data_IF_394730223634
#
_entry.id   IF_394730223634
#
_cell.length_a   1.000
_cell.length_b   1.000
_cell.length_c   1.000
_cell.angle_alpha   90.00
_cell.angle_beta   90.00
_cell.angle_gamma   90.00
#
_symmetry.space_group_name_H-M   'P 1'
#
loop_
_entity.id
_entity.type
_entity.pdbx_description
1 polymer ?
#
# COMPACT_ATOMS: atom_id res chain seq x y z
N UNK A 1 -27.64 -15.34 -21.40
CA UNK A 1 -27.36 -15.13 -20.16
C UNK A 1 -28.73 -14.15 -19.99
N UNK A 2 -29.81 -15.19 -19.35
CA UNK A 2 -30.58 -14.06 -18.47
C UNK A 2 -30.08 -13.13 -17.48
N UNK A 3 -30.93 -12.13 -17.20
CA UNK A 3 -30.47 -10.88 -15.93
C UNK A 3 -30.26 -11.57 -14.79
N UNK A 4 -31.46 -12.19 -14.46
CA UNK A 4 -31.50 -13.06 -12.85
C UNK A 4 -30.43 -13.86 -12.45
N UNK A 5 -29.99 -14.64 -13.73
CA UNK A 5 -29.06 -15.98 -13.62
C UNK A 5 -27.97 -15.39 -13.48
N UNK A 6 -27.48 -14.03 -13.72
CA UNK A 6 -25.84 -12.99 -13.61
C UNK A 6 -26.29 -12.39 -11.83
N UNK A 7 -26.99 -12.08 -12.22
CA UNK A 7 -27.33 -11.53 -10.63
C UNK A 7 -26.86 -12.42 -9.31
N UNK A 8 -27.79 -13.68 -9.73
CA UNK A 8 -27.23 -14.62 -8.90
C UNK A 8 -25.60 -15.47 -8.83
N UNK A 9 -25.28 -15.27 -9.77
CA UNK A 9 -24.33 -15.65 -10.11
C UNK A 9 -22.86 -14.82 -9.44
N UNK A 10 -23.26 -13.61 -9.94
CA UNK A 10 -22.28 -12.51 -8.81
C UNK A 10 -22.79 -12.27 -7.88
N UNK A 11 -24.00 -12.50 -6.50
CA UNK A 11 -23.90 -12.66 -5.38
C UNK A 11 -23.18 -14.09 -4.97
N UNK A 12 -23.01 -15.08 -5.54
CA UNK A 12 -22.44 -16.27 -5.33
C UNK A 12 -20.87 -16.16 -5.22
N UNK A 13 -20.10 -15.11 -6.13
CA UNK A 13 -19.08 -15.14 -5.80
C UNK A 13 -18.80 -13.41 -5.72
N UNK A 14 -19.57 -12.83 -5.11
CA UNK A 14 -19.41 -11.08 -4.67
C UNK A 14 -18.97 -11.36 -3.22
N UNK A 15 -19.09 -12.16 -2.06
CA UNK A 15 -19.00 -12.24 -1.19
C UNK A 15 -19.53 -11.68 -0.06
N UNK A 16 -21.20 -11.46 -0.65
CA UNK A 16 -22.08 -10.51 -0.17
C UNK A 16 -21.93 -9.12 0.10
N UNK A 17 -20.61 -8.46 -0.09
CA UNK A 17 -20.93 -6.86 -0.29
C UNK A 17 -21.29 -6.08 -0.79
N UNK A 18 -22.09 -6.45 -2.52
CA UNK A 18 -22.64 -5.79 -3.39
C UNK A 18 -24.18 -5.49 -2.95
N UNK A 19 -24.44 -4.22 -2.91
CA UNK A 19 -25.84 -3.40 -2.65
C UNK A 19 -27.26 -3.89 -3.42
N UNK A 20 -26.58 -3.66 -4.23
CA UNK A 20 -27.53 -4.17 -5.70
C UNK A 20 -26.84 -4.66 -6.91
N UNK A 21 -27.28 -6.44 -6.42
CA UNK A 21 -26.99 -7.05 -7.60
C UNK A 21 -27.36 -7.39 -9.01
N UNK A 22 -28.82 -6.82 -8.85
CA UNK A 22 -29.23 -6.63 -10.32
C UNK A 22 -29.04 -6.16 -10.95
N UNK A 23 -28.35 -4.62 -10.39
CA UNK A 23 -28.15 -3.17 -11.11
C UNK A 23 -26.69 -3.74 -11.63
N UNK A 24 -26.32 -4.15 -10.84
CA UNK A 24 -24.36 -4.90 -11.35
C UNK A 24 -24.46 -5.72 -12.43
N UNK A 25 -25.62 -6.48 -12.49
CA UNK A 25 -25.96 -8.01 -13.57
C UNK A 25 -26.30 -6.49 -14.85
N UNK A 26 -26.76 -5.83 -14.81
CA UNK A 26 -27.32 -5.12 -15.70
C UNK A 26 -26.42 -4.06 -16.62
N UNK A 27 -25.18 -3.84 -15.61
CA UNK A 27 -24.17 -2.53 -16.05
C UNK A 27 -23.03 -3.87 -16.73
N UNK A 28 -23.03 -4.89 -16.02
CA UNK A 28 -22.10 -5.87 -16.55
C UNK A 28 -22.50 -6.46 -17.92
N UNK A 29 -24.07 -6.39 -18.10
CA UNK A 29 -24.27 -7.04 -19.09
C UNK A 29 -24.44 -6.10 -20.73
N UNK A 30 -24.63 -4.51 -19.93
CA UNK A 30 -24.18 -3.22 -21.31
C UNK A 30 -22.71 -3.54 -21.35
N UNK A 31 -21.89 -3.15 -20.28
CA UNK A 31 -20.71 -3.22 -20.99
C UNK A 31 -19.66 -4.57 -21.45
N UNK A 32 -20.52 -5.78 -21.09
CA UNK A 32 -19.77 -6.87 -21.90
C UNK A 32 -20.70 -6.92 -23.76
N UNK A 33 -21.83 -6.22 -23.96
CA UNK A 33 -22.66 -5.90 -25.33
C UNK A 33 -21.55 -5.24 -25.49
N UNK A 34 -21.04 -4.36 -25.04
CA UNK A 34 -20.31 -2.78 -25.84
C UNK A 34 -18.62 -3.14 -25.78
N UNK A 35 -18.48 -4.39 -25.61
CA UNK A 35 -17.16 -4.96 -25.54
C UNK A 35 -16.61 -5.29 -27.08
N UNK A 36 -15.29 -4.11 -27.15
CA UNK A 36 -14.97 -4.60 -28.66
C UNK A 36 -14.56 -6.31 -28.94
N UNK A 37 -15.70 -7.16 -29.60
CA UNK A 37 -15.17 -8.20 -30.24
C UNK A 37 -14.05 -8.91 -31.27
N UNK A 38 -13.13 -9.57 -30.42
CA UNK A 38 -12.02 -10.01 -31.18
C UNK A 38 -12.40 -10.99 -31.80
N UNK A 39 -10.89 -10.96 -33.44
CA UNK A 39 -11.54 -11.58 -34.40
C UNK A 39 -11.37 -13.12 -33.98
N UNK A 40 -12.30 -14.41 -33.89
CA UNK A 40 -11.95 -15.67 -33.54
C UNK A 40 -10.68 -15.75 -33.46
N UNK A 41 -9.65 -15.65 -34.93
CA UNK A 41 -8.42 -16.03 -35.23
C UNK A 41 -7.58 -15.89 -33.69
N UNK A 42 -7.95 -14.49 -33.12
CA UNK A 42 -7.27 -14.04 -32.17
C UNK A 42 -7.74 -14.46 -30.67
N UNK A 43 -9.03 -14.57 -30.25
CA UNK A 43 -9.47 -14.73 -29.07
C UNK A 43 -8.60 -15.98 -28.19
N UNK A 44 -8.53 -17.01 -28.87
CA UNK A 44 -7.86 -17.93 -27.98
C UNK A 44 -6.36 -17.67 -27.53
N UNK A 45 -5.47 -17.18 -28.50
CA UNK A 45 -4.19 -16.53 -28.38
C UNK A 45 -4.62 -15.44 -26.48
N UNK A 46 -5.66 -14.47 -26.89
CA UNK A 46 -5.71 -13.39 -26.31
C UNK A 46 -6.09 -14.26 -25.00
N UNK A 47 -7.19 -15.13 -24.98
CA UNK A 47 -7.67 -15.43 -23.88
C UNK A 47 -6.34 -16.22 -23.31
N UNK A 48 -5.70 -16.82 -23.39
CA UNK A 48 -4.53 -17.85 -22.98
C UNK A 48 -3.98 -16.80 -21.92
N UNK A 49 -3.55 -15.28 -23.05
CA UNK A 49 -2.60 -14.23 -22.78
C UNK A 49 -3.25 -13.77 -21.01
N UNK A 50 -4.72 -13.61 -21.34
CA UNK A 50 -5.55 -12.86 -19.91
C UNK A 50 -5.11 -13.69 -18.76
N UNK A 51 -5.25 -14.94 -19.18
CA UNK A 51 -5.16 -16.31 -18.00
C UNK A 51 -4.22 -16.58 -17.43
N UNK A 52 -2.73 -16.73 -17.81
CA UNK A 52 -1.29 -16.56 -17.94
C UNK A 52 -1.65 -15.37 -17.00
N UNK A 53 -1.65 -14.02 -16.65
CA UNK A 53 -1.49 -12.79 -16.62
C UNK A 53 -2.21 -12.77 -15.09
N UNK A 54 -3.31 -13.17 -15.14
CA UNK A 54 -4.18 -13.61 -14.08
C UNK A 54 -3.70 -14.41 -12.93
N UNK A 55 -3.15 -15.32 -13.48
CA UNK A 55 -2.33 -16.70 -12.64
C UNK A 55 -1.29 -15.81 -12.28
N UNK A 56 -0.20 -15.06 -12.78
CA UNK A 56 0.42 -14.44 -12.39
C UNK A 56 -0.02 -13.37 -11.22
N UNK A 57 -1.11 -12.31 -11.35
CA UNK A 57 -0.85 -11.74 -10.44
C UNK A 57 -1.69 -12.49 -9.38
N UNK A 58 -2.48 -13.37 -9.19
CA UNK A 58 -3.25 -14.40 -8.00
C UNK A 58 -1.86 -15.15 -7.26
N UNK A 59 -0.66 -15.75 -7.90
CA UNK A 59 0.54 -16.34 -7.49
C UNK A 59 0.84 -14.80 -6.93
N UNK A 60 1.70 -13.75 -7.10
CA UNK A 60 2.20 -12.41 -6.20
C UNK A 60 1.20 -12.27 -5.28
N UNK A 61 -0.04 -12.08 -5.55
CA UNK A 61 -0.60 -11.71 -4.54
C UNK A 61 -0.39 -12.90 -2.86
N UNK A 62 -0.34 -14.10 -3.39
CA UNK A 62 -0.30 -15.13 -2.69
C UNK A 62 1.38 -14.99 -2.01
N UNK A 63 1.81 -14.75 -2.41
CA UNK A 63 3.45 -14.99 -2.46
C UNK A 63 3.58 -13.41 -1.17
N UNK A 64 2.78 -12.29 -1.88
CA UNK A 64 2.99 -10.97 -0.27
C UNK A 64 1.92 -11.69 0.52
N UNK A 65 1.25 -11.98 0.54
CA UNK A 65 0.57 -12.54 1.93
C UNK A 65 1.34 -13.39 2.77
N UNK A 66 2.48 -14.73 2.04
CA UNK A 66 3.50 -15.43 2.89
C UNK A 66 4.29 -14.42 3.59
N UNK A 67 4.92 -13.48 2.79
CA UNK A 67 6.02 -12.50 3.43
C UNK A 67 5.09 -11.87 4.33
N UNK A 68 4.31 -11.14 4.22
CA UNK A 68 3.46 -10.67 5.11
C UNK A 68 3.43 -10.87 6.41
N UNK A 69 2.82 -12.50 6.58
CA UNK A 69 2.98 -13.14 7.69
C UNK A 69 4.27 -13.32 8.04
N UNK A 70 5.29 -13.57 7.93
CA UNK A 70 6.87 -13.89 7.93
C UNK A 70 7.54 -12.33 8.72
N UNK A 71 7.08 -11.08 8.17
CA UNK A 71 7.37 -10.10 8.55
C UNK A 71 7.20 -9.90 9.69
N UNK A 72 5.34 -10.28 10.34
CA UNK A 72 4.92 -10.14 11.35
C UNK A 72 5.37 -11.19 12.61
N UNK A 73 5.67 -12.29 11.90
CA UNK A 73 6.41 -13.30 12.77
C UNK A 73 7.87 -12.70 13.63
N UNK A 74 8.20 -12.48 12.62
CA UNK A 74 9.62 -11.91 12.80
C UNK A 74 9.81 -10.67 14.08
N UNK A 75 8.54 -9.30 13.23
CA UNK A 75 8.49 -8.28 14.79
C UNK A 75 7.95 -9.17 15.85
N UNK A 76 7.50 -9.54 15.71
CA UNK A 76 6.94 -10.15 17.17
C UNK A 76 8.03 -10.60 17.88
N UNK A 77 9.11 -10.77 17.66
CA UNK A 77 10.26 -10.93 17.88
C UNK A 77 11.30 -9.92 18.60
N UNK A 78 11.04 -8.76 18.15
CA UNK A 78 11.50 -7.27 19.09
C UNK A 78 10.35 -6.53 19.70
N UNK A 79 11.30 -6.06 20.92
CA UNK A 79 10.52 -5.44 21.66
C UNK A 79 10.05 -4.06 20.95
N UNK A 80 8.86 -3.72 21.00
CA UNK A 80 8.58 -2.26 20.11
C UNK A 80 7.08 -2.45 20.35
N UNK A 81 6.65 -1.10 20.65
CA UNK A 81 5.52 -0.43 20.80
C UNK A 81 4.70 0.31 19.70
N UNK A 82 5.52 0.30 18.31
CA UNK A 82 4.80 1.31 17.35
C UNK A 82 3.55 0.10 16.79
N UNK A 83 3.36 -0.85 16.72
CA UNK A 83 1.70 -1.46 16.61
C UNK A 83 0.84 -1.20 17.63
N UNK A 84 1.06 -0.35 18.98
CA UNK A 84 -0.28 -0.09 19.75
C UNK A 84 -0.72 1.37 18.87
N UNK A 85 -0.01 1.71 18.24
CA UNK A 85 -0.94 3.35 17.19
C UNK A 85 -1.76 2.45 16.11
N UNK A 86 -3.42 3.30 16.42
CA UNK A 86 -3.64 3.40 15.31
C UNK A 86 -3.48 3.41 14.32
N UNK A 87 -3.79 2.70 13.59
CA UNK A 87 -3.50 2.72 11.58
C UNK A 87 -2.24 2.31 11.10
N UNK A 88 -1.28 1.51 12.50
CA UNK A 88 0.52 1.25 12.10
C UNK A 88 0.00 -0.17 11.93
N UNK A 89 0.50 -0.56 10.41
CA UNK A 89 0.70 -1.70 9.84
C UNK A 89 1.84 -2.40 10.80
N UNK A 90 1.81 -3.82 10.55
CA UNK A 90 2.85 -4.62 10.88
C UNK A 90 4.09 -4.37 9.96
N UNK A 91 3.89 -4.04 8.42
CA UNK A 91 4.73 -3.95 7.72
C UNK A 91 5.31 -2.88 8.00
N UNK A 92 4.78 -1.41 8.50
CA UNK A 92 5.49 -0.32 8.31
C UNK A 92 6.30 -0.18 9.49
N UNK A 93 5.81 -0.76 10.63
CA UNK A 93 6.42 -0.96 12.25
C UNK A 93 7.50 -2.07 11.64
N UNK A 94 7.70 -3.25 10.94
CA UNK A 94 9.03 -3.34 10.56
C UNK A 94 9.55 -2.62 9.52
N UNK A 95 9.26 -2.00 8.78
CA UNK A 95 10.31 -0.92 7.97
C UNK A 95 10.84 0.26 9.29
N UNK A 96 10.20 0.90 9.50
CA UNK A 96 10.68 1.59 11.07
C UNK A 96 11.82 0.62 11.59
N UNK A 97 11.60 -0.05 12.17
CA UNK A 97 12.52 -0.58 13.27
C UNK A 97 13.33 -1.17 12.53
N UNK A 98 13.80 -1.74 11.06
CA UNK A 98 14.79 -2.02 10.07
C UNK A 98 15.18 -1.29 10.06
N UNK A 99 15.00 0.18 9.91
CA UNK A 99 15.65 1.54 8.93
C UNK A 99 16.43 2.19 10.58
N UNK A 100 15.67 1.88 11.40
CA UNK A 100 16.22 2.83 12.98
C UNK A 100 17.25 1.73 13.64
N UNK A 101 17.11 0.16 13.24
CA UNK A 101 17.91 -0.68 14.13
C UNK A 101 17.68 -0.30 15.34
N UNK A 102 18.94 -0.38 15.89
CA UNK A 102 19.10 0.17 17.22
C UNK A 102 18.95 1.52 17.58
N UNK A 103 17.75 2.04 18.86
CA UNK A 103 17.72 2.99 19.09
C UNK A 103 18.35 3.84 20.02
N UNK A 104 19.51 3.64 20.88
CA UNK A 104 19.98 3.71 21.36
C UNK A 104 21.21 4.56 20.84
N UNK A 105 21.35 4.45 19.80
CA UNK A 105 22.79 5.19 18.75
C UNK A 105 22.20 6.73 18.44
N UNK A 106 20.89 7.21 18.87
CA UNK A 106 20.89 8.31 18.73
C UNK A 106 20.60 9.46 19.93
N UNK A 107 21.38 10.05 19.96
CA UNK A 107 21.56 11.05 21.35
C UNK A 107 19.95 11.61 21.55
N UNK A 108 19.00 12.15 20.66
CA UNK A 108 17.34 12.47 20.42
C UNK A 108 17.14 12.32 19.66
N UNK A 109 15.58 12.57 20.00
CA UNK A 109 14.81 12.65 18.79
C UNK A 109 14.84 13.36 17.51
N UNK A 110 16.47 14.71 17.59
CA UNK A 110 16.81 15.72 16.58
C UNK A 110 17.27 15.06 15.62
N UNK A 111 18.15 13.97 16.37
CA UNK A 111 18.97 13.27 15.60
C UNK A 111 18.87 12.37 14.44
N UNK A 112 16.99 11.54 15.52
CA UNK A 112 16.37 11.02 14.10
C UNK A 112 15.78 11.38 13.08
N UNK A 113 15.22 12.54 13.75
CA UNK A 113 14.77 13.62 12.42
C UNK A 113 15.55 14.05 11.42
N UNK A 114 17.26 14.22 11.73
CA UNK A 114 17.93 14.63 10.92
C UNK A 114 18.48 13.39 10.14
N UNK A 115 18.60 12.27 10.36
CA UNK A 115 19.03 11.00 9.71
C UNK A 115 17.33 10.49 8.95
N UNK A 116 16.30 11.44 9.46
CA UNK A 116 14.95 10.37 8.34
C UNK A 116 14.91 11.96 7.19
N UNK A 117 15.86 12.78 7.26
CA UNK A 117 15.77 13.86 6.41
C UNK A 117 14.44 14.48 6.36
N UNK A 118 14.09 14.83 7.87
CA UNK A 118 12.55 15.20 8.09
C UNK A 118 13.17 16.79 8.92
N UNK A 119 14.40 17.83 8.23
CA UNK A 119 14.88 18.73 8.78
C UNK A 119 14.83 19.82 7.85
N UNK A 120 15.10 21.19 7.68
CA UNK A 120 15.22 22.00 6.70
C UNK A 120 16.69 22.80 6.78
N UNK A 121 17.46 23.03 5.80
CA UNK A 121 18.45 23.35 5.87
C UNK A 121 19.07 24.83 6.33
N UNK A 122 19.86 25.06 7.20
CA UNK A 122 19.94 26.50 7.83
C UNK A 122 20.74 27.33 6.88
N UNK A 123 20.60 28.23 6.50
CA UNK A 123 21.36 29.43 5.87
C UNK A 123 21.25 30.68 6.32
N UNK A 124 22.21 30.92 6.77
CA UNK A 124 22.61 32.04 7.29
C UNK A 124 24.02 32.89 6.98
N UNK A 125 23.62 34.22 7.08
CA UNK A 125 24.86 35.16 6.77
C UNK A 125 25.01 36.59 7.50
N UNK A 126 25.71 36.51 8.09
CA UNK A 126 26.12 37.35 9.28
C UNK A 126 24.71 37.31 10.53
N UNK A 127 23.66 38.40 10.34
CA UNK A 127 22.69 38.79 10.92
C UNK A 127 21.66 38.21 9.98
N UNK A 128 21.43 37.83 9.17
CA UNK A 128 20.57 37.09 7.75
C UNK A 128 20.54 35.68 8.42
N UNK A 129 19.04 35.53 8.82
CA UNK A 129 18.63 34.25 8.36
C UNK A 129 17.31 34.35 7.41
N UNK A 130 18.06 33.02 6.51
CA UNK A 130 16.82 32.67 5.44
C UNK A 130 15.65 31.94 6.06
N UNK A 131 14.00 32.27 6.05
CA UNK A 131 13.56 31.79 6.40
C UNK A 131 12.80 30.87 5.56
N UNK A 132 12.95 30.33 4.29
CA UNK A 132 12.68 29.45 3.25
C UNK A 132 13.67 29.24 3.14
N UNK A 133 14.00 27.83 3.44
CA UNK A 133 14.76 26.97 2.83
C UNK A 133 14.89 25.63 2.72
N UNK A 134 15.22 24.59 1.86
CA UNK A 134 15.18 23.73 1.11
C UNK A 134 14.94 22.39 2.33
N UNK A 135 14.46 21.18 2.06
CA UNK A 135 14.32 20.14 3.12
C UNK A 135 15.78 19.34 2.70
N UNK A 136 16.54 19.50 3.91
CA UNK A 136 18.13 18.33 4.13
C UNK A 136 18.10 17.35 2.76
N UNK A 137 18.51 17.02 2.07
CA UNK A 137 18.64 16.02 1.26
C UNK A 137 20.01 14.85 1.69
N UNK A 138 20.36 14.99 3.24
CA UNK A 138 21.11 14.15 3.83
C UNK A 138 20.44 13.64 4.32
N UNK A 139 20.33 11.79 4.96
CA UNK A 139 20.26 10.59 5.38
C UNK A 139 19.38 9.93 4.99
N UNK A 140 18.58 8.80 5.25
CA UNK A 140 17.81 7.56 4.80
C UNK A 140 16.75 8.57 4.03
N UNK A 141 16.64 7.42 3.37
CA UNK A 141 15.02 8.10 2.18
C UNK A 141 14.16 7.27 2.56
N UNK A 142 14.54 6.01 2.95
CA UNK A 142 13.57 4.78 3.25
C UNK A 142 12.88 5.36 4.66
N UNK A 143 13.44 5.49 5.75
CA UNK A 143 12.99 6.15 6.84
C UNK A 143 12.21 7.10 6.68
N UNK A 144 12.22 8.16 6.12
CA UNK A 144 11.18 9.24 5.74
C UNK A 144 9.82 8.40 5.09
N UNK A 145 10.49 7.58 4.01
CA UNK A 145 9.25 7.13 3.10
C UNK A 145 8.45 6.21 4.48
N UNK A 146 8.97 5.57 5.25
CA UNK A 146 7.93 5.11 6.06
C UNK A 146 7.34 5.72 7.13
N UNK A 147 8.19 7.10 7.67
CA UNK A 147 7.27 7.53 8.49
C UNK A 147 6.36 8.73 8.27
N UNK A 148 6.47 9.11 6.94
CA UNK A 148 5.56 9.78 6.43
C UNK A 148 4.48 8.79 5.38
N UNK A 149 4.56 7.90 5.18
CA UNK A 149 3.28 7.03 5.28
C UNK A 149 2.60 6.41 7.05
N UNK A 150 3.41 6.53 7.64
CA UNK A 150 2.77 5.76 8.95
C UNK A 150 1.93 6.97 9.18
N UNK A 151 2.68 8.24 8.98
CA UNK A 151 1.70 9.40 9.64
C UNK A 151 0.51 9.48 8.47
N UNK A 152 0.77 9.45 7.38
CA UNK A 152 -0.82 9.29 6.59
C UNK A 152 -1.66 8.40 7.12
N UNK A 153 -1.30 6.65 7.52
CA UNK A 153 -2.26 5.73 7.53
C UNK A 153 -2.71 6.37 8.99
N UNK A 154 -2.30 7.28 10.03
CA UNK A 154 -2.59 7.42 11.79
C UNK A 154 -3.84 8.44 10.96
N UNK A 155 -3.44 9.56 9.98
CA UNK A 155 -4.69 10.39 9.51
C UNK A 155 -5.55 9.93 9.06
N UNK A 156 -5.90 9.00 8.47
CA UNK A 156 -6.27 7.92 7.97
C UNK A 156 -7.64 7.06 8.82
N UNK A 157 -7.19 6.49 9.54
CA UNK A 157 -7.06 5.82 11.02
C UNK A 157 -7.50 6.03 12.59
N UNK A 158 -7.22 7.29 12.81
CA UNK A 158 -6.71 8.13 14.09
C UNK A 158 -8.20 8.64 14.38
N UNK A 159 -9.43 8.02 13.75
CA UNK A 159 -11.09 8.98 13.80
C UNK A 159 -10.97 8.07 15.56
#
# INVERSE_FOLDING_TARGET
MPVEELANFVLSHGNNRLKNPEEIAKTLKSAANRAYRLNPDMCDTVSMTLTLTLENIRFLESQLKKLDKEISKQLNGFRQTLTTIPGFGNVLAAGLVAEIGDVDRFKNECAVAKFARLVWNKYQSGNFSAEDTSLAKCGNQYLRYYLVEAANCVRIHAK
#
